data_IF_660144232156
#
_entry.id   IF_660144232156
#
_cell.length_a   1.000
_cell.length_b   1.000
_cell.length_c   1.000
_cell.angle_alpha   90.00
_cell.angle_beta   90.00
_cell.angle_gamma   90.00
#
_symmetry.space_group_name_H-M   'P 1'
#
loop_
_entity.id
_entity.type
_entity.pdbx_description
1 polymer ?
#
# COMPACT_ATOMS: atom_id res chain seq x y z
N UNK A 1 -24.84 20.87 -21.19
CA UNK A 1 -24.35 20.53 -20.47
C UNK A 1 -24.58 19.56 -19.63
N UNK A 2 -25.44 18.59 -19.24
CA UNK A 2 -25.42 17.58 -18.88
C UNK A 2 -24.89 16.05 -20.23
N UNK A 3 -25.45 16.35 -21.17
CA UNK A 3 -25.09 15.23 -21.93
C UNK A 3 -23.38 15.06 -22.51
N UNK A 4 -22.32 15.84 -22.19
CA UNK A 4 -21.02 16.26 -22.27
C UNK A 4 -20.42 15.72 -21.58
N UNK A 5 -20.89 15.59 -19.54
CA UNK A 5 -20.56 14.67 -18.88
C UNK A 5 -20.52 13.44 -19.21
N UNK A 6 -21.84 12.40 -18.88
CA UNK A 6 -22.04 11.43 -19.52
C UNK A 6 -21.16 10.54 -20.39
N UNK A 7 -21.14 11.62 -21.79
CA UNK A 7 -19.97 10.58 -22.80
C UNK A 7 -18.29 10.75 -22.44
N UNK A 8 -18.17 11.32 -21.68
CA UNK A 8 -16.46 11.41 -20.93
C UNK A 8 -16.98 10.16 -20.06
N UNK A 9 -17.61 10.08 -19.07
CA UNK A 9 -17.53 9.10 -18.37
C UNK A 9 -17.75 7.45 -18.75
N UNK A 10 -18.54 7.55 -20.13
CA UNK A 10 -18.05 6.51 -20.63
C UNK A 10 -16.91 6.18 -21.38
N UNK A 11 -16.09 6.83 -22.23
CA UNK A 11 -14.70 6.90 -22.65
C UNK A 11 -14.00 6.87 -21.57
N UNK A 12 -13.92 6.82 -20.30
CA UNK A 12 -13.03 6.75 -19.44
C UNK A 12 -13.16 5.31 -18.81
N UNK A 13 -14.66 5.02 -18.85
CA UNK A 13 -14.51 3.21 -18.89
C UNK A 13 -14.34 2.28 -19.25
N UNK A 14 -14.17 3.04 -20.46
CA UNK A 14 -13.63 2.21 -22.13
C UNK A 14 -12.05 2.16 -21.71
N UNK A 15 -11.59 3.20 -21.28
CA UNK A 15 -9.96 2.73 -21.22
C UNK A 15 -9.57 2.50 -19.82
N UNK A 16 -10.29 2.44 -18.87
CA UNK A 16 -9.98 1.48 -17.89
C UNK A 16 -9.99 0.08 -18.43
N UNK A 17 -11.60 -0.73 -19.03
CA UNK A 17 -11.59 -1.82 -19.54
C UNK A 17 -10.75 -2.45 -20.69
N UNK A 18 -10.10 -1.44 -21.24
CA UNK A 18 -8.82 -2.07 -22.22
C UNK A 18 -7.61 -1.96 -21.78
N UNK A 19 -7.44 -1.23 -21.04
CA UNK A 19 -6.00 -1.26 -20.10
C UNK A 19 -6.09 -2.10 -18.58
N UNK A 20 -6.96 -2.75 -18.07
CA UNK A 20 -6.98 -3.68 -17.28
C UNK A 20 -5.46 -3.62 -16.21
N UNK A 21 -4.30 -3.80 -17.37
CA UNK A 21 -2.54 -4.15 -16.60
C UNK A 21 -2.13 -3.05 -15.92
N UNK A 22 -2.70 -1.55 -16.63
CA UNK A 22 -2.21 -0.58 -15.88
C UNK A 22 -2.71 0.50 -15.18
N UNK A 23 -2.57 1.24 -14.20
CA UNK A 23 -2.31 1.83 -12.91
C UNK A 23 -3.58 2.52 -13.04
N UNK A 24 -4.39 2.53 -13.49
CA UNK A 24 -5.15 3.98 -13.63
C UNK A 24 -6.66 3.48 -12.82
N UNK A 25 -7.12 4.69 -12.55
CA UNK A 25 -8.35 5.16 -11.40
C UNK A 25 -8.95 6.31 -12.06
N UNK A 26 -10.44 6.10 -12.21
CA UNK A 26 -11.28 7.37 -12.73
C UNK A 26 -12.16 7.95 -11.32
N UNK A 27 -12.36 9.18 -11.28
CA UNK A 27 -13.51 9.87 -10.11
C UNK A 27 -14.20 10.00 -11.48
N UNK A 28 -15.46 8.84 -12.47
CA UNK A 28 -16.27 9.38 -13.21
C UNK A 28 -15.57 9.84 -14.52
N UNK A 29 -15.62 11.71 -14.74
CA UNK A 29 -14.90 11.97 -16.17
C UNK A 29 -13.62 12.12 -16.16
N UNK A 30 -12.98 11.61 -15.32
CA UNK A 30 -11.29 12.21 -14.95
C UNK A 30 -10.13 10.67 -15.05
N UNK A 31 -9.48 10.38 -16.21
CA UNK A 31 -8.72 9.38 -16.45
C UNK A 31 -7.57 9.95 -15.45
N UNK A 32 -7.06 9.37 -14.05
CA UNK A 32 -6.12 9.15 -13.17
C UNK A 32 -5.08 8.36 -13.70
N UNK A 33 -3.54 8.28 -13.68
CA UNK A 33 -2.70 7.46 -13.03
C UNK A 33 -2.18 7.60 -12.03
N UNK A 34 -2.12 6.58 -11.75
CA UNK A 34 -1.62 6.49 -10.02
C UNK A 34 -0.22 5.89 -9.86
N UNK A 35 0.39 5.53 -11.55
CA UNK A 35 1.91 5.76 -11.27
C UNK A 35 2.54 6.92 -11.60
N UNK A 36 2.17 7.34 -12.63
CA UNK A 36 2.29 8.97 -12.64
C UNK A 36 1.64 9.91 -11.94
N UNK A 37 1.30 10.22 -11.07
CA UNK A 37 0.04 10.89 -10.58
C UNK A 37 -0.14 12.01 -10.52
N UNK A 38 -0.87 11.58 -11.87
CA UNK A 38 -1.69 12.59 -12.92
C UNK A 38 -2.41 12.48 -13.56
N UNK A 39 -3.32 13.66 -14.39
CA UNK A 39 -4.10 13.38 -14.98
C UNK A 39 -3.59 12.63 -16.32
N UNK A 40 -4.50 11.88 -16.44
CA UNK A 40 -4.44 11.23 -18.84
C UNK A 40 -5.70 11.98 -19.23
N UNK A 41 -5.03 12.18 -20.40
CA UNK A 41 -5.65 12.71 -21.13
C UNK A 41 -6.50 11.30 -22.15
N UNK A 42 -7.83 11.14 -22.14
CA UNK A 42 -8.38 10.24 -22.56
C UNK A 42 -9.85 10.82 -23.60
N UNK A 43 -9.39 11.94 -24.16
CA UNK A 43 -10.28 12.72 -25.07
C UNK A 43 -9.86 11.32 -26.83
N UNK A 44 -8.45 10.86 -26.72
CA UNK A 44 -8.64 9.54 -27.71
C UNK A 44 -7.92 8.55 -27.44
N UNK A 45 -7.69 7.91 -27.48
CA UNK A 45 -6.84 5.89 -27.32
C UNK A 45 -5.39 6.38 -27.31
N UNK A 46 -5.05 6.90 -28.18
CA UNK A 46 -3.38 7.12 -28.38
C UNK A 46 -3.22 7.80 -27.20
N UNK A 47 -3.32 8.83 -26.65
CA UNK A 47 -3.15 9.36 -25.70
C UNK A 47 -2.99 8.90 -24.55
N UNK A 48 -3.64 8.32 -24.12
CA UNK A 48 -3.35 6.93 -23.00
C UNK A 48 -2.80 6.10 -23.69
N UNK A 49 -2.51 5.38 -24.80
CA UNK A 49 -1.16 4.67 -25.19
C UNK A 49 0.11 5.26 -25.07
N UNK A 50 0.25 6.51 -25.41
CA UNK A 50 1.52 7.34 -25.72
C UNK A 50 1.32 7.66 -24.34
N UNK A 51 0.87 7.54 -23.25
CA UNK A 51 1.57 8.04 -21.47
C UNK A 51 1.85 6.73 -21.13
N UNK A 52 1.20 5.56 -21.88
CA UNK A 52 1.46 4.04 -21.31
C UNK A 52 3.28 4.09 -21.74
N UNK A 53 3.26 4.25 -22.97
CA UNK A 53 4.62 3.67 -23.78
C UNK A 53 5.88 5.28 -23.36
N UNK A 54 5.43 5.82 -22.29
CA UNK A 54 6.74 7.21 -21.64
C UNK A 54 7.62 6.45 -20.46
N UNK A 55 8.75 6.77 -21.34
CA UNK A 55 9.71 6.39 -20.22
C UNK A 55 9.36 6.54 -18.71
N UNK A 56 8.70 7.48 -18.38
CA UNK A 56 8.36 8.06 -16.65
C UNK A 56 7.13 6.86 -16.47
N UNK A 57 6.42 6.86 -17.00
CA UNK A 57 5.13 5.43 -16.92
C UNK A 57 5.65 4.28 -16.37
N UNK A 58 6.93 4.08 -17.60
CA UNK A 58 7.41 2.49 -17.18
C UNK A 58 8.54 2.91 -16.19
N UNK A 59 9.11 3.59 -15.89
CA UNK A 59 9.81 3.62 -14.48
C UNK A 59 9.08 3.84 -13.29
N UNK A 60 7.91 4.39 -13.23
CA UNK A 60 7.21 4.44 -11.95
C UNK A 60 6.45 3.30 -12.16
N UNK A 61 5.73 2.85 -12.82
CA UNK A 61 4.79 1.31 -12.77
C UNK A 61 5.90 0.27 -12.31
N UNK A 62 6.83 0.33 -12.51
CA UNK A 62 8.38 -0.47 -11.87
C UNK A 62 8.61 -0.31 -10.70
N UNK A 63 9.02 1.18 -10.39
CA UNK A 63 9.12 1.29 -8.88
C UNK A 63 8.16 1.09 -7.70
N UNK A 64 6.53 1.13 -8.46
CA UNK A 64 5.44 1.22 -7.80
C UNK A 64 5.48 -0.65 -7.34
N UNK A 65 5.68 -1.78 -8.17
CA UNK A 65 5.63 -2.74 -7.99
C UNK A 65 6.75 -3.35 -6.65
N UNK A 66 7.55 -2.50 -6.81
CA UNK A 66 9.07 -2.56 -5.46
C UNK A 66 8.41 -2.01 -4.15
N UNK A 67 7.68 -0.52 -4.41
CA UNK A 67 6.89 -0.19 -3.23
C UNK A 67 5.53 -0.97 -2.64
N UNK A 68 5.20 -1.47 -3.17
CA UNK A 68 4.06 -2.53 -2.48
C UNK A 68 4.33 -3.70 -1.61
N UNK A 69 5.37 -3.95 -1.74
CA UNK A 69 6.95 -5.15 -1.12
C UNK A 69 7.09 -4.42 0.33
N UNK A 70 7.53 -2.99 -0.07
CA UNK A 70 7.88 -2.33 0.97
C UNK A 70 7.49 -0.67 1.72
N UNK A 71 6.48 -0.76 2.18
CA UNK A 71 6.50 0.46 3.26
C UNK A 71 7.46 0.32 4.06
N UNK A 72 8.59 0.58 3.62
CA UNK A 72 10.01 0.54 4.37
C UNK A 72 10.44 1.98 5.71
N UNK A 73 9.46 2.64 5.62
CA UNK A 73 9.37 3.77 6.72
C UNK A 73 8.51 2.71 8.06
N UNK A 74 8.22 1.93 7.80
CA UNK A 74 7.56 0.74 8.84
C UNK A 74 8.52 -0.50 9.33
N UNK A 75 9.59 -0.50 8.08
CA UNK A 75 9.93 -1.71 8.17
C UNK A 75 11.94 -1.38 7.73
N UNK A 76 12.55 -0.48 8.98
CA UNK A 76 13.84 -1.13 9.57
C UNK A 76 14.22 -2.20 8.94
N UNK A 77 14.95 -3.22 8.71
CA UNK A 77 15.69 -4.41 8.73
C UNK A 77 17.00 -4.02 10.12
N UNK A 78 16.17 -4.10 10.84
CA UNK A 78 17.24 -4.32 12.68
C UNK A 78 16.91 -5.76 12.27
N UNK A 79 18.40 -6.52 11.97
CA UNK A 79 18.74 -7.75 11.80
C UNK A 79 18.40 -8.47 13.71
N UNK A 80 17.72 -9.52 13.12
CA UNK A 80 16.89 -10.65 13.63
C UNK A 80 15.40 -9.73 15.12
N UNK A 81 14.80 -9.72 14.03
CA UNK A 81 13.24 -9.42 14.81
C UNK A 81 12.76 -10.44 14.74
N UNK A 82 12.62 -11.56 16.24
CA UNK A 82 12.40 -12.92 16.86
C UNK A 82 11.46 -12.56 16.67
N UNK A 83 10.77 -13.92 15.95
CA UNK A 83 8.80 -14.18 15.37
C UNK A 83 8.12 -14.14 16.74
N UNK A 84 8.88 -14.12 17.81
CA UNK A 84 8.03 -13.64 19.46
C UNK A 84 7.38 -12.54 19.15
N UNK A 85 8.48 -11.32 19.17
CA UNK A 85 7.61 -9.90 19.48
C UNK A 85 6.79 -9.57 18.34
N UNK A 86 6.45 -10.32 17.15
CA UNK A 86 5.47 -9.80 16.41
C UNK A 86 3.96 -10.95 17.19
N UNK A 87 4.31 -12.04 17.17
CA UNK A 87 3.39 -12.85 18.05
C UNK A 87 2.95 -12.43 19.26
N UNK A 88 3.69 -12.16 20.02
CA UNK A 88 3.31 -11.45 21.18
C UNK A 88 2.22 -9.69 21.29
N UNK A 89 2.83 -9.37 20.08
CA UNK A 89 2.22 -8.38 19.82
C UNK A 89 0.74 -8.44 19.61
N UNK A 90 0.70 -9.37 18.41
CA UNK A 90 -0.62 -9.71 18.06
C UNK A 90 -1.62 -10.78 18.56
N UNK A 91 -1.30 -11.51 19.93
CA UNK A 91 -2.02 -11.81 21.17
C UNK A 91 -2.04 -11.02 21.81
N UNK A 92 -1.56 -9.90 22.33
CA UNK A 92 -2.13 -8.81 23.13
C UNK A 92 -3.57 -7.77 22.59
N UNK A 93 -2.69 -7.28 21.56
CA UNK A 93 -4.40 -6.84 20.39
C UNK A 93 -5.47 -7.75 20.46
N UNK A 94 -4.96 -8.74 20.14
CA UNK A 94 -6.52 -9.69 20.02
C UNK A 94 -6.99 -9.68 21.41
N UNK A 95 -6.42 -9.89 22.36
CA UNK A 95 -7.08 -10.29 23.42
C UNK A 95 -7.34 -8.72 24.29
N UNK A 96 -7.14 -7.41 24.00
CA UNK A 96 -7.53 -6.28 24.18
C UNK A 96 -6.80 -6.13 25.49
N UNK A 97 -5.77 -6.17 25.51
CA UNK A 97 -4.71 -6.00 26.62
C UNK A 97 -3.62 -4.94 26.40
N UNK A 98 -3.27 -3.46 26.71
CA UNK A 98 -2.45 -3.10 26.54
C UNK A 98 -1.14 -2.97 26.69
N UNK A 99 -0.33 -2.66 25.89
CA UNK A 99 1.42 -3.17 25.93
C UNK A 99 1.47 -2.47 26.93
N UNK A 100 1.49 -1.39 28.08
CA UNK A 100 2.13 -0.87 29.05
C UNK A 100 1.93 -2.25 30.28
N UNK A 101 1.41 -2.96 30.22
CA UNK A 101 1.38 -3.70 30.96
C UNK A 101 2.48 -5.02 30.91
N UNK A 102 3.13 -4.81 29.95
CA UNK A 102 4.57 -5.63 30.17
C UNK A 102 5.76 -4.49 30.59
N UNK A 103 5.28 -4.04 30.73
CA UNK A 103 6.29 -2.89 32.12
C UNK A 103 6.14 -3.43 32.99
N UNK A 104 5.37 -4.47 33.77
CA UNK A 104 4.79 -4.89 35.03
C UNK A 104 6.49 -6.02 35.17
N UNK A 105 6.73 -5.51 36.36
CA UNK A 105 8.20 -6.45 36.62
C UNK A 105 7.72 -8.11 36.40
N UNK A 106 6.58 -8.56 37.29
CA UNK A 106 5.99 -9.56 37.72
C UNK A 106 5.92 -10.19 36.28
N UNK A 107 4.98 -9.41 35.33
CA UNK A 107 4.47 -10.15 33.83
C UNK A 107 5.53 -9.83 33.41
N UNK A 108 6.53 -9.02 33.02
CA UNK A 108 7.65 -9.37 32.18
C UNK A 108 8.44 -10.56 32.82
N UNK A 109 8.88 -10.91 34.10
CA UNK A 109 9.74 -11.73 34.73
C UNK A 109 9.22 -13.50 34.49
N UNK A 110 7.74 -13.17 34.26
CA UNK A 110 7.10 -14.97 33.86
C UNK A 110 7.58 -14.89 32.68
N UNK A 111 6.84 -13.92 31.88
CA UNK A 111 7.48 -14.23 30.29
C UNK A 111 8.39 -14.79 29.85
N UNK A 112 9.38 -14.01 30.53
CA UNK A 112 11.26 -14.10 30.31
C UNK A 112 11.49 -15.40 30.64
N UNK A 113 10.63 -15.68 31.85
CA UNK A 113 11.35 -17.24 32.57
C UNK A 113 10.73 -18.28 31.68
N UNK A 114 9.21 -18.27 31.22
CA UNK A 114 8.56 -19.38 30.44
C UNK A 114 9.21 -19.29 28.40
N UNK A 115 9.23 -18.22 28.19
CA UNK A 115 9.58 -18.04 27.25
C UNK A 115 11.18 -18.00 26.54
N UNK A 116 12.13 -18.18 27.44
CA UNK A 116 13.49 -18.42 27.27
C UNK A 116 14.07 -16.90 26.14
N UNK A 117 13.22 -15.64 26.10
CA UNK A 117 14.02 -14.82 25.17
C UNK A 117 13.44 -13.62 26.10
N UNK A 118 14.56 -12.50 26.38
CA UNK A 118 14.50 -11.78 27.24
C UNK A 118 13.37 -10.60 25.83
N UNK A 119 12.39 -10.26 26.78
CA UNK A 119 11.29 -9.26 26.27
C UNK A 119 11.81 -8.12 25.85
N UNK A 120 11.42 -7.32 24.54
CA UNK A 120 11.90 -6.31 24.07
C UNK A 120 11.33 -5.12 25.28
N UNK A 121 12.61 -4.52 25.63
CA UNK A 121 12.58 -2.86 26.33
C UNK A 121 12.52 -2.48 25.23
N UNK A 122 11.35 -1.17 25.30
CA UNK A 122 11.08 -0.42 24.01
C UNK A 122 12.97 0.71 24.07
#
# INVERSE_FOLDING_TARGET
NATNIGLKKQLVAKHLREFPAELFRSDGDILYCTACDKRVSCSQRSQVTQHIATGSHIENKNRKKVRTSYQAFLTSPSSSKSTLSTDLCWALVRADIPFHKLKNPHFKGFLETYIGKKMPDE
#
